data_IF_550087606675
#
_entry.id   IF_550087606675
#
_cell.length_a   1.000
_cell.length_b   1.000
_cell.length_c   1.000
_cell.angle_alpha   90.00
_cell.angle_beta   90.00
_cell.angle_gamma   90.00
#
_symmetry.space_group_name_H-M   'P 1'
#
loop_
_entity.id
_entity.type
_entity.pdbx_description
1 polymer ?
#
# COMPACT_ATOMS: atom_id res chain seq x y z
N UNK A 1 -0.06 9.91 35.04
CA UNK A 1 0.76 8.53 34.18
C UNK A 1 -0.92 8.05 34.79
N UNK A 2 -1.55 7.28 33.80
CA UNK A 2 -2.47 6.33 34.00
C UNK A 2 -1.75 5.37 34.69
N UNK A 3 -2.50 4.70 35.89
CA UNK A 3 -2.14 3.43 36.29
C UNK A 3 -2.46 2.06 35.47
N UNK A 4 -1.39 1.55 35.24
CA UNK A 4 -1.21 0.18 34.64
C UNK A 4 -2.38 -0.62 34.79
N UNK A 5 -3.61 -1.01 34.80
CA UNK A 5 -4.52 -1.87 35.36
C UNK A 5 -4.57 -3.51 34.82
N UNK A 6 -3.69 -3.32 34.00
CA UNK A 6 -3.49 -4.73 33.62
C UNK A 6 -2.18 -4.55 32.71
N UNK A 7 -1.69 -6.42 33.05
CA UNK A 7 -0.10 -6.71 32.86
C UNK A 7 -0.12 -6.72 30.99
N UNK A 8 0.49 -5.89 29.98
CA UNK A 8 0.32 -5.92 28.81
C UNK A 8 1.90 -6.75 28.48
N UNK A 9 2.11 -7.62 27.02
CA UNK A 9 3.12 -8.01 26.84
C UNK A 9 2.93 -7.73 25.06
N UNK A 10 4.46 -7.66 24.66
CA UNK A 10 4.54 -7.52 23.34
C UNK A 10 4.04 -8.92 22.71
N UNK A 11 3.64 -9.22 21.54
CA UNK A 11 3.31 -10.12 20.66
C UNK A 11 4.61 -11.44 20.37
N UNK A 12 4.41 -12.17 20.45
CA UNK A 12 5.94 -13.06 20.65
C UNK A 12 5.95 -13.09 19.29
N UNK A 13 4.87 -13.03 18.32
CA UNK A 13 5.16 -13.53 16.83
C UNK A 13 5.52 -11.69 16.03
N UNK A 14 5.72 -10.78 16.50
CA UNK A 14 5.81 -9.43 16.01
C UNK A 14 6.46 -9.20 14.63
N UNK A 15 7.92 -10.35 14.75
CA UNK A 15 8.88 -10.59 14.02
C UNK A 15 8.18 -11.18 12.81
N UNK A 16 7.27 -12.20 13.16
CA UNK A 16 7.05 -13.06 12.08
C UNK A 16 6.08 -11.94 11.26
N UNK A 17 4.94 -11.24 11.87
CA UNK A 17 4.29 -10.13 11.04
C UNK A 17 4.66 -8.82 10.39
N UNK A 18 6.14 -8.64 10.70
CA UNK A 18 6.93 -7.91 9.97
C UNK A 18 7.35 -8.33 8.54
N UNK A 19 7.94 -9.47 9.06
CA UNK A 19 8.52 -10.46 8.10
C UNK A 19 7.08 -10.46 6.78
N UNK A 20 6.25 -11.18 7.07
CA UNK A 20 4.17 -10.97 6.27
C UNK A 20 4.19 -9.98 5.67
N UNK A 21 4.31 -8.72 6.13
CA UNK A 21 4.43 -7.23 5.59
C UNK A 21 5.03 -7.04 4.69
N UNK A 22 6.44 -7.28 4.97
CA UNK A 22 7.58 -7.21 3.81
C UNK A 22 7.34 -8.27 2.87
N UNK A 23 6.77 -9.56 2.45
CA UNK A 23 6.90 -10.01 1.92
C UNK A 23 5.57 -9.77 0.49
N UNK A 24 4.57 -9.60 1.45
CA UNK A 24 3.28 -8.65 0.50
C UNK A 24 3.48 -7.98 -0.45
N UNK A 25 4.43 -6.66 -0.35
CA UNK A 25 5.62 -6.04 -0.77
C UNK A 25 5.94 -6.38 -2.06
N UNK A 26 7.13 -7.21 -1.34
CA UNK A 26 8.31 -8.20 -2.64
C UNK A 26 7.34 -8.77 -3.77
N UNK A 27 6.14 -9.42 -2.87
CA UNK A 27 5.59 -10.82 -3.88
C UNK A 27 4.65 -9.84 -4.85
N UNK A 28 4.00 -8.80 -4.45
CA UNK A 28 3.44 -7.62 -5.73
C UNK A 28 4.74 -7.25 -6.59
N UNK A 29 5.50 -6.39 -6.32
CA UNK A 29 6.49 -6.37 -7.14
C UNK A 29 7.39 -7.05 -8.02
N UNK A 30 7.41 -8.25 -7.36
CA UNK A 30 8.07 -9.65 -8.37
C UNK A 30 6.81 -10.45 -8.90
N UNK A 31 5.36 -10.25 -8.90
CA UNK A 31 4.39 -10.96 -9.34
C UNK A 31 4.48 -11.32 -11.13
N UNK A 32 5.17 -10.45 -11.92
CA UNK A 32 5.18 -10.72 -13.22
C UNK A 32 6.59 -11.71 -13.22
N UNK A 33 7.62 -11.45 -12.62
CA UNK A 33 8.89 -12.72 -12.72
C UNK A 33 8.43 -14.06 -12.16
N UNK A 34 7.58 -14.18 -11.70
CA UNK A 34 6.53 -15.13 -11.07
C UNK A 34 5.71 -16.35 -11.79
N UNK A 35 5.43 -15.41 -13.52
CA UNK A 35 4.33 -15.44 -13.76
C UNK A 35 2.98 -15.61 -13.28
N UNK A 36 2.39 -14.70 -11.85
CA UNK A 36 1.95 -14.11 -11.25
C UNK A 36 1.01 -12.48 -11.96
N UNK A 37 -0.36 -12.53 -11.32
CA UNK A 37 -1.05 -11.05 -11.87
C UNK A 37 -0.74 -9.65 -10.53
N UNK A 38 -0.80 -8.48 -11.17
CA UNK A 38 -1.19 -7.90 -9.84
C UNK A 38 -2.39 -7.13 -10.16
N UNK A 39 -3.17 -6.78 -8.78
CA UNK A 39 -3.91 -6.13 -8.68
C UNK A 39 -3.93 -4.57 -7.46
N UNK A 40 -4.33 -3.54 -8.32
CA UNK A 40 -4.41 -2.97 -7.25
C UNK A 40 -5.64 -2.05 -6.67
N UNK A 41 -6.09 -1.32 -5.72
CA UNK A 41 -6.80 -0.54 -5.44
C UNK A 41 -7.60 -0.56 -4.23
N UNK A 42 -8.63 -0.46 -3.49
CA UNK A 42 -9.07 0.35 -1.74
C UNK A 42 -8.85 -1.14 -1.06
N UNK A 43 -8.11 -0.77 0.02
CA UNK A 43 -8.33 -1.79 0.97
C UNK A 43 -9.45 -2.76 1.50
N UNK A 44 -10.57 -2.17 1.69
CA UNK A 44 -12.19 -2.66 1.86
C UNK A 44 -12.82 -3.29 0.72
N UNK A 45 -11.59 -3.33 -0.52
CA UNK A 45 -12.34 -4.43 -1.59
C UNK A 45 -12.34 -5.83 -1.29
N UNK A 46 -13.31 -6.43 -1.52
CA UNK A 46 -13.30 -7.90 -1.34
C UNK A 46 -12.18 -8.89 -2.08
N UNK A 47 -10.83 -9.46 -1.27
CA UNK A 47 -10.23 -9.97 -2.06
C UNK A 47 -10.18 -11.42 -2.80
N UNK A 48 -11.50 -12.00 -2.21
CA UNK A 48 -11.89 -13.44 -2.52
C UNK A 48 -12.42 -13.20 -3.80
N UNK A 49 -12.42 -12.16 -4.37
CA UNK A 49 -12.89 -12.39 -5.87
C UNK A 49 -11.58 -12.18 -6.78
N UNK A 50 -10.55 -11.43 -6.51
CA UNK A 50 -9.03 -11.62 -7.28
C UNK A 50 -8.47 -13.06 -6.82
N UNK A 51 -9.13 -13.41 -5.56
CA UNK A 51 -8.60 -14.77 -5.41
C UNK A 51 -8.42 -15.80 -5.88
N UNK A 52 -10.04 -16.38 -6.48
CA UNK A 52 -10.48 -16.94 -7.50
C UNK A 52 -9.68 -16.84 -8.89
N UNK A 53 -9.05 -15.82 -9.16
CA UNK A 53 -7.98 -16.43 -10.64
C UNK A 53 -6.92 -16.92 -10.48
N UNK A 54 -6.60 -17.02 -9.22
CA UNK A 54 -5.38 -18.28 -8.85
C UNK A 54 -4.39 -18.17 -7.52
N UNK A 55 -3.65 -18.47 -7.76
CA UNK A 55 -2.73 -18.41 -6.37
C UNK A 55 -1.54 -17.66 -6.24
N UNK A 56 -0.97 -17.39 -7.41
CA UNK A 56 -0.27 -16.52 -7.92
C UNK A 56 -0.82 -14.46 -8.22
N UNK A 57 -1.77 -14.34 -7.50
CA UNK A 57 -2.81 -13.08 -7.98
C UNK A 57 -2.11 -12.07 -6.34
N UNK A 58 -1.27 -11.37 -6.86
CA UNK A 58 -0.78 -10.00 -5.76
C UNK A 58 -1.77 -9.05 -5.93
N UNK A 59 -1.99 -8.26 -4.40
CA UNK A 59 -2.53 -7.31 -4.37
C UNK A 59 -1.59 -5.77 -3.62
N UNK A 60 -1.88 -4.83 -4.01
CA UNK A 60 -1.16 -3.79 -3.64
C UNK A 60 -2.48 -2.44 -3.31
N UNK A 61 -2.74 -2.25 -1.66
CA UNK A 61 -3.91 -1.44 -1.85
C UNK A 61 -3.48 -0.05 -1.31
N UNK A 62 -4.31 0.81 -1.54
CA UNK A 62 -3.79 1.92 -1.76
C UNK A 62 -3.68 2.64 -0.29
N UNK A 63 -4.15 2.66 1.08
CA UNK A 63 -4.33 2.85 1.72
C UNK A 63 -2.81 2.40 2.90
N UNK A 64 -2.90 1.17 2.76
CA UNK A 64 -1.92 0.23 3.48
C UNK A 64 -0.56 0.95 2.64
N UNK A 65 -0.06 0.56 1.26
CA UNK A 65 0.80 1.22 1.01
C UNK A 65 1.18 2.78 1.06
N UNK A 66 0.05 3.49 1.36
CA UNK A 66 0.12 5.07 1.43
C UNK A 66 0.42 5.24 3.18
N UNK A 67 -0.08 4.65 3.79
CA UNK A 67 0.92 4.39 5.28
C UNK A 67 2.23 3.70 5.24
N UNK A 68 2.62 2.89 4.69
CA UNK A 68 4.12 2.42 4.62
C UNK A 68 4.60 4.07 3.76
N UNK A 69 4.68 4.37 2.90
CA UNK A 69 5.51 5.55 2.21
C UNK A 69 5.58 6.57 3.43
N UNK A 70 4.34 6.85 4.08
CA UNK A 70 4.62 7.97 5.47
C UNK A 70 5.55 7.78 6.22
N UNK A 71 6.22 6.40 6.16
CA UNK A 71 7.42 6.18 7.11
C UNK A 71 8.51 7.04 6.64
N UNK A 72 8.94 7.02 5.58
CA UNK A 72 9.73 7.52 4.71
C UNK A 72 9.19 9.15 4.44
N UNK A 73 9.33 9.51 5.84
CA UNK A 73 8.91 11.66 5.37
C UNK A 73 9.43 12.37 4.35
N UNK A 74 10.89 12.10 4.18
CA UNK A 74 10.96 12.46 2.67
C UNK A 74 10.37 11.86 1.82
N UNK A 75 10.56 11.06 1.30
CA UNK A 75 9.56 10.65 0.21
C UNK A 75 8.15 10.69 0.16
N UNK A 76 7.34 11.18 1.13
CA UNK A 76 6.22 11.31 1.19
C UNK A 76 5.94 12.58 1.01
N UNK A 77 6.75 13.75 1.73
CA UNK A 77 7.08 14.90 0.61
C UNK A 77 7.01 15.52 -0.57
N UNK A 78 7.68 14.28 -1.36
CA UNK A 78 8.06 14.43 -2.30
C UNK A 78 6.56 13.88 -3.32
N UNK A 79 6.07 12.68 -2.98
CA UNK A 79 4.88 12.31 -3.16
C UNK A 79 3.23 13.29 -3.65
N UNK A 80 3.60 14.01 -2.05
CA UNK A 80 2.78 15.17 -1.80
C UNK A 80 2.75 16.48 -3.26
N UNK A 81 4.06 16.80 -2.99
CA UNK A 81 4.52 17.99 -4.23
C UNK A 81 4.14 17.22 -5.33
N UNK A 82 4.66 15.97 -6.04
CA UNK A 82 4.07 15.47 -7.22
C UNK A 82 2.55 15.78 -7.29
N UNK A 83 1.78 15.29 -6.34
CA UNK A 83 0.62 14.72 -6.74
C UNK A 83 -0.24 16.08 -6.98
N UNK A 84 0.19 17.29 -6.39
CA UNK A 84 -0.29 18.92 -5.97
C UNK A 84 -0.08 19.51 -7.39
N UNK A 85 1.17 19.21 -7.61
CA UNK A 85 1.68 19.64 -9.59
C UNK A 85 1.13 19.14 -10.40
N UNK A 86 0.41 17.93 -9.85
CA UNK A 86 -0.52 17.41 -11.24
C UNK A 86 -1.99 18.05 -10.96
N UNK A 87 -2.20 19.05 -9.83
CA UNK A 87 -3.50 19.59 -9.55
C UNK A 87 -4.69 19.01 -8.71
N UNK A 88 -4.18 17.86 -7.98
CA UNK A 88 -4.42 16.94 -6.90
C UNK A 88 -4.82 17.92 -6.01
N UNK A 89 -5.63 18.20 -4.90
CA UNK A 89 -6.07 18.84 -3.95
C UNK A 89 -4.93 18.27 -2.66
N UNK A 90 -4.85 19.45 -1.72
CA UNK A 90 -3.86 18.96 -0.79
C UNK A 90 -4.41 18.84 0.24
N UNK A 91 -5.86 18.93 0.43
CA UNK A 91 -6.82 18.10 1.33
C UNK A 91 -7.10 16.98 1.23
N UNK A 92 -6.87 16.56 0.07
CA UNK A 92 -7.39 15.05 -0.25
C UNK A 92 -6.20 14.22 1.06
N UNK A 93 -7.04 12.91 0.86
CA UNK A 93 -6.33 11.69 1.86
C UNK A 93 -4.66 11.39 1.80
N UNK A 94 -4.52 11.56 2.73
CA UNK A 94 -2.97 11.46 2.58
C UNK A 94 -2.03 10.38 2.30
N UNK A 95 -2.66 9.18 2.09
CA UNK A 95 -2.39 8.09 1.32
C UNK A 95 -2.74 7.90 0.09
N UNK A 96 -3.71 8.68 0.23
CA UNK A 96 -3.85 8.32 -1.75
C UNK A 96 -2.49 9.36 -2.61
N UNK A 97 -2.33 10.60 -1.53
CA UNK A 97 -1.00 11.51 -1.96
C UNK A 97 -0.24 10.59 -2.40
N UNK A 98 0.13 9.82 -1.25
CA UNK A 98 1.39 9.20 -1.28
C UNK A 98 1.80 7.93 -2.07
N UNK A 99 0.01 7.49 -2.48
CA UNK A 99 0.03 6.33 -3.20
C UNK A 99 0.41 6.73 -4.79
N UNK A 100 -0.89 8.20 -5.41
CA UNK A 100 -0.39 8.37 -6.91
C UNK A 100 0.82 9.10 -6.59
N UNK A 101 1.41 9.87 -5.69
CA UNK A 101 2.79 10.37 -5.63
C UNK A 101 4.01 9.72 -5.97
N UNK A 102 3.60 7.91 -6.03
CA UNK A 102 4.83 7.04 -5.74
C UNK A 102 4.65 6.81 -7.40
N UNK A 103 2.99 6.55 -7.76
CA UNK A 103 3.16 6.52 -9.09
C UNK A 103 3.63 7.61 -9.95
N UNK A 104 3.30 8.82 -10.07
CA UNK A 104 3.76 9.97 -10.62
C UNK A 104 5.29 10.32 -10.90
N UNK A 105 5.85 9.57 -9.60
CA UNK A 105 7.88 9.48 -9.50
C UNK A 105 7.88 8.47 -10.17
N UNK A 106 7.18 7.65 -10.77
CA UNK A 106 7.87 5.95 -11.11
C UNK A 106 8.52 5.62 -10.16
N UNK A 107 8.28 5.50 -8.38
CA UNK A 107 9.14 4.99 -7.67
C UNK A 107 8.14 4.12 -6.67
N UNK A 108 8.38 3.24 -5.90
CA UNK A 108 7.90 2.47 -5.24
C UNK A 108 8.71 2.33 -3.97
N UNK A 109 8.15 2.36 -2.56
CA UNK A 109 8.60 2.42 -1.80
C UNK A 109 9.67 1.36 -0.85
N UNK A 110 9.41 0.46 -1.63
CA UNK A 110 10.12 -0.63 -1.34
C UNK A 110 11.45 -0.95 -2.03
N UNK A 111 11.48 -0.13 -3.20
CA UNK A 111 12.31 -0.05 -3.87
C UNK A 111 12.10 -0.65 -5.55
N UNK A 112 12.63 0.33 -6.95
CA UNK A 112 12.66 0.15 -7.95
C UNK A 112 11.73 0.85 -8.39
N UNK A 113 11.47 0.93 -9.90
CA UNK A 113 10.13 1.45 -10.15
C UNK A 113 8.78 1.46 -9.88
N UNK A 114 7.77 1.92 -10.20
CA UNK A 114 6.48 1.51 -9.73
C UNK A 114 5.99 0.35 -10.36
N UNK A 115 5.37 -0.78 -9.93
CA UNK A 115 5.13 -2.07 -10.14
C UNK A 115 3.47 -1.50 -10.47
N UNK A 116 3.15 -1.27 -11.96
CA UNK A 116 1.96 -1.38 -12.57
C UNK A 116 0.78 -2.45 -12.29
N UNK A 117 0.01 -2.55 -11.45
CA UNK A 117 -1.30 -3.48 -12.13
C UNK A 117 -1.91 -4.17 -13.16
N UNK A 118 -1.77 -5.01 -13.47
CA UNK A 118 -2.53 -5.06 -14.49
C UNK A 118 -4.43 -5.17 -14.34
N UNK A 119 -4.80 -4.69 -13.23
CA UNK A 119 -5.95 -4.03 -12.97
C UNK A 119 -6.35 -3.83 -11.81
N UNK A 120 -7.39 -3.09 -11.71
CA UNK A 120 -7.98 -1.91 -10.81
C UNK A 120 -8.89 -2.64 -9.57
N UNK A 121 -8.91 -2.92 -8.77
CA UNK A 121 -10.31 -3.85 -8.08
C UNK A 121 -10.90 -3.30 -6.63
N UNK A 122 -11.81 -2.26 -7.10
CA UNK A 122 -12.02 -1.14 -5.82
C UNK A 122 -13.39 -1.59 -5.50
N UNK A 123 -13.45 -0.86 -4.01
CA UNK A 123 -15.31 -0.73 -3.38
C UNK A 123 -14.93 0.60 -2.99
N UNK A 124 -16.19 0.97 -3.16
CA UNK A 124 -16.41 2.47 -3.00
C UNK A 124 -16.78 2.49 -1.72
N UNK A 125 -15.63 2.81 -0.89
CA UNK A 125 -15.16 3.07 0.76
C UNK A 125 -15.48 4.46 0.72
N UNK A 126 -15.00 5.35 0.01
CA UNK A 126 -14.79 7.17 0.08
C UNK A 126 -14.87 7.57 -1.54
N UNK A 127 -15.00 8.84 -1.36
CA UNK A 127 -14.86 10.14 -2.81
C UNK A 127 -13.92 10.51 -3.02
N UNK A 128 -12.91 9.46 -2.16
CA UNK A 128 -11.36 9.64 -2.52
C UNK A 128 -10.85 8.75 -3.24
N UNK A 129 -11.24 7.38 -2.67
CA UNK A 129 -10.69 6.18 -3.46
C UNK A 129 -11.48 5.67 -4.22
#
# INVERSE_FOLDING_TARGET
MAEERWKSKRLDCWNQGKQLRLDYYKNYAQAHEKGGIRWAGSAWAFSAIPAGLGEDVWSLTGEPYGASVAWNKDFAAQCHEAAQAKGYARDLCAYMRNYWGSILLNKYVFGGEWPEPDFQWTSHTCCSH
#
